data_IF_944351564199
#
_entry.id   IF_944351564199
#
_cell.length_a   1.000
_cell.length_b   1.000
_cell.length_c   1.000
_cell.angle_alpha   90.00
_cell.angle_beta   90.00
_cell.angle_gamma   90.00
#
_symmetry.space_group_name_H-M   'P 1'
#
loop_
_entity.id
_entity.type
_entity.pdbx_description
1 polymer ?
#
# COMPACT_ATOMS: atom_id res chain seq x y z
N UNK A 1 -29.21 -20.95 59.94
CA UNK A 1 -28.92 -20.13 59.32
C UNK A 1 -28.21 -21.05 57.82
N UNK A 2 -28.74 -21.12 56.35
CA UNK A 2 -28.43 -21.82 55.41
C UNK A 2 -28.65 -20.51 54.35
N UNK A 3 -27.21 -20.29 53.72
CA UNK A 3 -27.22 -19.14 53.05
C UNK A 3 -27.12 -19.81 51.61
N UNK A 4 -28.21 -19.54 50.81
CA UNK A 4 -28.56 -19.57 49.47
C UNK A 4 -27.48 -18.76 48.32
N UNK A 5 -26.33 -18.64 47.81
CA UNK A 5 -25.82 -18.20 47.09
C UNK A 5 -26.35 -18.72 45.34
N UNK A 6 -26.83 -17.69 45.47
CA UNK A 6 -27.35 -17.39 43.68
C UNK A 6 -26.13 -17.14 42.48
N UNK A 7 -25.60 -18.27 41.96
CA UNK A 7 -24.43 -17.81 40.77
C UNK A 7 -25.18 -17.15 39.60
N UNK A 8 -25.36 -15.86 39.26
CA UNK A 8 -25.25 -15.21 38.09
C UNK A 8 -24.33 -15.89 37.02
N UNK A 9 -25.02 -16.53 36.02
CA UNK A 9 -23.95 -16.36 34.69
C UNK A 9 -24.27 -15.72 34.00
N UNK A 10 -23.26 -14.89 33.91
CA UNK A 10 -23.09 -13.48 33.43
C UNK A 10 -23.44 -14.13 31.29
N UNK A 11 -24.18 -14.40 31.00
CA UNK A 11 -24.10 -14.51 29.41
C UNK A 11 -22.91 -13.10 28.78
N UNK A 12 -22.01 -13.42 28.74
CA UNK A 12 -21.38 -12.39 27.44
C UNK A 12 -21.52 -12.73 26.02
N UNK A 13 -22.89 -11.90 25.54
CA UNK A 13 -22.97 -12.39 24.14
C UNK A 13 -21.75 -11.26 23.67
N UNK A 14 -20.51 -11.89 23.30
CA UNK A 14 -19.80 -11.17 21.82
C UNK A 14 -20.73 -10.28 20.91
N UNK A 15 -20.54 -8.93 21.08
CA UNK A 15 -21.26 -8.46 19.70
C UNK A 15 -20.27 -8.39 18.76
N UNK A 16 -20.30 -8.46 17.34
CA UNK A 16 -18.90 -8.11 16.01
C UNK A 16 -18.88 -6.96 16.72
N UNK A 17 -17.85 -6.68 16.50
CA UNK A 17 -16.80 -5.39 16.37
C UNK A 17 -16.89 -4.98 14.85
N UNK A 18 -18.06 -4.29 14.56
CA UNK A 18 -17.87 -3.43 13.73
C UNK A 18 -16.74 -2.72 13.17
N UNK A 19 -16.05 -2.84 11.98
CA UNK A 19 -14.86 -2.10 12.07
C UNK A 19 -14.77 -0.74 12.36
N UNK A 20 -13.51 0.04 12.46
CA UNK A 20 -13.83 1.54 12.71
C UNK A 20 -13.29 2.15 11.33
N UNK A 21 -15.23 2.75 10.47
CA UNK A 21 -15.04 3.40 9.36
C UNK A 21 -14.58 5.16 10.18
N UNK A 22 -13.89 5.09 11.21
CA UNK A 22 -14.22 5.90 12.06
C UNK A 22 -12.76 7.09 11.73
N UNK A 23 -12.29 6.41 10.31
CA UNK A 23 -11.09 7.46 10.33
C UNK A 23 -11.79 8.50 9.53
N UNK A 24 -11.56 9.86 9.90
CA UNK A 24 -12.56 10.86 9.26
C UNK A 24 -11.06 11.53 8.49
N UNK A 25 -12.15 11.85 7.12
CA UNK A 25 -11.37 12.79 5.72
C UNK A 25 -10.90 13.94 6.63
N UNK A 26 -9.16 13.73 6.83
CA UNK A 26 -8.69 14.85 6.97
C UNK A 26 -8.00 16.03 5.80
N UNK A 27 -8.36 16.35 4.31
CA UNK A 27 -8.77 17.00 3.78
C UNK A 27 -10.29 17.50 3.28
N UNK A 28 -11.39 17.63 4.02
CA UNK A 28 -12.51 18.21 3.66
C UNK A 28 -12.28 19.09 2.58
N UNK A 29 -13.05 19.05 0.79
CA UNK A 29 -12.72 19.70 0.09
C UNK A 29 -12.38 19.19 -0.78
N UNK A 30 -11.20 18.24 -1.10
CA UNK A 30 -10.38 17.99 -1.72
C UNK A 30 -10.57 16.40 -1.95
N UNK A 31 -10.71 15.98 -3.31
CA UNK A 31 -10.69 14.19 -3.43
C UNK A 31 -9.59 12.91 -2.52
N UNK A 32 -8.51 14.00 -2.30
CA UNK A 32 -7.19 13.86 -1.56
C UNK A 32 -7.44 13.62 -0.27
N UNK A 33 -7.92 12.29 0.49
CA UNK A 33 -7.76 12.30 2.14
C UNK A 33 -7.10 13.14 3.13
N UNK A 34 -5.79 13.63 2.53
CA UNK A 34 -4.61 14.48 3.53
C UNK A 34 -4.30 15.22 1.91
N UNK A 35 -3.73 16.38 2.55
CA UNK A 35 -3.05 17.69 1.59
C UNK A 35 -1.30 16.72 1.55
N UNK A 36 -0.83 16.70 0.56
CA UNK A 36 0.64 16.74 0.35
C UNK A 36 1.40 17.98 1.40
N UNK A 37 2.50 17.27 2.20
CA UNK A 37 3.47 17.88 2.85
C UNK A 37 5.15 17.81 2.60
N UNK A 38 5.69 18.74 2.94
CA UNK A 38 7.29 18.33 2.59
C UNK A 38 7.66 17.17 3.64
N UNK A 39 8.20 15.97 3.46
CA UNK A 39 8.88 15.56 4.42
C UNK A 39 10.18 15.48 4.64
N UNK A 40 10.89 15.63 3.81
CA UNK A 40 12.22 16.05 3.24
C UNK A 40 12.44 17.14 1.91
N UNK A 41 13.54 17.70 2.13
CA UNK A 41 13.83 18.66 1.17
C UNK A 41 13.03 18.13 0.32
N UNK A 42 12.34 18.80 -0.86
CA UNK A 42 11.72 18.37 -2.62
C UNK A 42 11.14 17.48 -2.38
N UNK A 43 10.75 16.07 -1.37
CA UNK A 43 10.15 15.04 -1.33
C UNK A 43 8.67 15.32 -0.55
N UNK A 44 7.82 15.19 -1.15
CA UNK A 44 6.69 15.35 -0.96
C UNK A 44 5.42 14.02 -0.63
N UNK A 45 4.58 13.90 -0.05
CA UNK A 45 3.29 13.12 0.36
C UNK A 45 2.25 13.21 0.77
N UNK A 46 1.28 12.98 0.03
CA UNK A 46 -0.09 13.08 0.27
C UNK A 46 -0.55 11.58 0.81
N UNK A 47 -0.63 11.37 2.05
CA UNK A 47 -1.11 10.04 2.65
C UNK A 47 -2.10 9.82 2.94
N UNK A 48 -2.96 8.10 2.20
CA UNK A 48 -3.53 7.60 1.92
C UNK A 48 -4.68 7.78 3.46
N UNK A 49 -5.88 7.18 3.33
CA UNK A 49 -6.52 6.41 4.17
C UNK A 49 -5.68 5.41 4.98
N UNK A 50 -5.34 4.96 6.20
CA UNK A 50 -5.11 3.51 6.73
C UNK A 50 -6.12 2.99 6.64
N UNK A 51 -7.16 3.00 5.79
CA UNK A 51 -8.44 2.13 5.85
C UNK A 51 -8.63 1.86 4.60
N UNK A 52 -9.97 0.70 4.12
CA UNK A 52 -10.42 0.36 3.45
C UNK A 52 -11.39 1.72 1.91
N UNK A 53 -10.82 1.39 1.32
CA UNK A 53 -11.72 2.52 0.25
C UNK A 53 -12.49 2.77 0.78
N UNK A 54 -13.23 4.22 1.01
CA UNK A 54 -14.87 4.26 1.19
C UNK A 54 -14.91 5.52 0.28
N UNK A 55 -16.30 5.69 -0.18
CA UNK A 55 -16.91 7.13 -1.00
C UNK A 55 -15.73 8.36 -0.34
N UNK A 56 -16.29 8.75 0.98
CA UNK A 56 -15.31 9.51 1.58
C UNK A 56 -13.94 9.99 1.66
N UNK A 57 -12.99 8.64 1.99
CA UNK A 57 -11.77 9.04 1.13
C UNK A 57 -11.37 8.86 -0.45
N UNK A 58 -12.65 8.75 -0.98
CA UNK A 58 -12.23 9.05 -2.74
C UNK A 58 -11.40 7.46 -3.26
N UNK A 59 -11.32 6.43 -2.24
CA UNK A 59 -10.26 5.81 -2.85
C UNK A 59 -8.94 5.98 -2.30
N UNK A 60 -8.90 7.25 -1.85
CA UNK A 60 -7.25 7.50 -1.19
C UNK A 60 -6.78 7.05 -0.21
N UNK A 61 -6.40 5.53 -0.64
CA UNK A 61 -5.93 4.64 0.67
C UNK A 61 -4.18 4.32 0.38
N UNK A 62 -3.49 4.54 -0.49
CA UNK A 62 -2.28 4.48 -0.83
C UNK A 62 -1.79 6.07 -0.38
N UNK A 63 -0.23 5.74 -0.56
CA UNK A 63 0.41 7.38 -0.46
C UNK A 63 0.64 7.89 -1.81
N UNK A 64 0.68 8.82 -2.07
CA UNK A 64 0.65 9.68 -3.48
C UNK A 64 1.85 10.90 -3.18
N UNK A 65 3.20 10.61 -3.71
CA UNK A 65 4.40 10.87 -3.52
C UNK A 65 4.66 11.78 -4.96
N UNK A 66 5.42 12.51 -4.58
CA UNK A 66 6.23 13.45 -5.56
C UNK A 66 7.53 14.27 -4.76
N UNK A 67 8.48 14.51 -6.09
CA UNK A 67 9.98 15.00 -5.84
C UNK A 67 9.98 16.10 -6.94
N UNK A 68 9.91 17.64 -6.33
CA UNK A 68 10.24 18.72 -7.00
C UNK A 68 11.90 18.50 -6.98
N UNK A 69 12.55 18.26 -8.32
CA UNK A 69 14.09 18.22 -8.45
C UNK A 69 14.64 19.23 -8.48
N UNK A 70 14.12 20.40 -9.37
CA UNK A 70 14.39 21.63 -9.69
C UNK A 70 14.52 22.13 -11.53
N UNK A 71 14.35 20.59 -12.07
CA UNK A 71 13.89 20.62 -13.49
C UNK A 71 12.58 19.99 -14.10
N UNK A 72 11.59 19.57 -13.42
CA UNK A 72 10.62 18.88 -13.09
C UNK A 72 10.25 18.36 -11.99
N UNK A 73 8.44 17.70 -11.84
CA UNK A 73 8.14 16.70 -11.22
C UNK A 73 8.13 15.46 -11.36
N UNK A 74 8.42 14.76 -10.47
CA UNK A 74 8.66 13.05 -10.69
C UNK A 74 7.38 12.98 -9.53
N UNK A 75 6.30 11.93 -9.78
CA UNK A 75 5.06 11.38 -9.43
C UNK A 75 5.08 10.56 -9.18
N UNK A 76 4.96 9.72 -7.99
CA UNK A 76 4.96 8.27 -7.51
C UNK A 76 3.63 8.08 -7.15
N UNK A 77 2.67 6.95 -7.84
CA UNK A 77 1.72 6.76 -8.00
C UNK A 77 1.04 7.41 -8.73
N UNK A 78 -0.29 6.93 -9.71
CA UNK A 78 -0.98 7.66 -10.47
C UNK A 78 -2.58 8.33 -9.81
N UNK A 79 -2.59 7.16 -8.93
CA UNK A 79 -4.18 7.54 -8.05
C UNK A 79 -5.08 6.82 -8.51
N UNK A 80 -5.67 6.46 -7.87
CA UNK A 80 -7.14 5.34 -7.25
C UNK A 80 -7.81 5.83 -8.56
N UNK A 81 -7.71 6.80 -9.10
CA UNK A 81 -8.84 7.57 -10.33
C UNK A 81 -8.38 9.13 -10.96
N UNK A 82 -9.38 8.78 -12.25
CA UNK A 82 -9.21 10.42 -12.90
C UNK A 82 -9.16 11.45 -11.93
N UNK A 83 -10.20 11.78 -10.86
CA UNK A 83 -9.95 12.76 -10.07
C UNK A 83 -8.90 12.63 -9.13
N UNK A 84 -8.95 11.88 -8.22
CA UNK A 84 -7.65 11.70 -7.42
C UNK A 84 -6.53 12.34 -8.26
N UNK A 85 -6.03 12.12 -9.30
CA UNK A 85 -4.89 11.88 -9.97
C UNK A 85 -5.03 13.91 -9.99
N UNK A 86 -6.25 14.24 -10.65
CA UNK A 86 -6.19 15.26 -11.03
C UNK A 86 -6.12 16.60 -9.83
N UNK A 87 -6.72 15.66 -8.72
CA UNK A 87 -6.30 16.54 -7.30
C UNK A 87 -5.05 16.89 -6.74
N UNK A 88 -3.94 15.43 -7.04
CA UNK A 88 -3.04 15.81 -6.47
C UNK A 88 -2.03 16.45 -7.84
N UNK A 89 -2.33 16.74 -8.69
CA UNK A 89 -1.54 17.55 -9.96
C UNK A 89 -1.95 19.11 -9.90
N UNK A 90 -3.30 19.28 -9.27
CA UNK A 90 -3.77 20.49 -8.44
C UNK A 90 -2.93 21.19 -7.11
N UNK A 91 -2.63 20.30 -6.81
CA UNK A 91 -1.69 20.59 -5.14
C UNK A 91 -0.23 20.66 -5.76
N UNK A 92 0.27 19.88 -7.06
CA UNK A 92 1.23 20.03 -7.33
C UNK A 92 1.69 21.48 -8.08
N UNK A 93 0.79 22.12 -8.56
CA UNK A 93 0.80 23.60 -9.06
C UNK A 93 1.19 24.50 -7.92
N UNK A 94 0.37 24.15 -6.71
CA UNK A 94 0.17 25.20 -6.44
C UNK A 94 1.30 25.54 -5.40
N UNK A 95 2.61 24.67 -4.94
CA UNK A 95 3.35 24.30 -4.63
C UNK A 95 4.52 24.81 -5.79
N UNK A 96 4.66 24.01 -6.76
CA UNK A 96 5.75 24.51 -8.09
C UNK A 96 5.18 25.26 -9.26
N UNK A 97 5.95 25.59 -9.64
CA UNK A 97 5.79 26.05 -11.30
C UNK A 97 6.47 25.03 -12.37
N UNK A 98 7.26 24.00 -11.78
CA UNK A 98 7.80 22.68 -12.57
C UNK A 98 6.93 22.09 -12.98
N UNK A 99 7.00 21.86 -14.27
CA UNK A 99 6.11 20.63 -15.16
C UNK A 99 6.33 19.48 -14.04
N UNK A 100 5.13 18.77 -14.04
CA UNK A 100 5.45 17.11 -14.04
C UNK A 100 5.55 16.68 -15.48
N UNK A 101 6.63 15.85 -15.42
CA UNK A 101 7.71 15.43 -16.14
C UNK A 101 7.15 13.49 -16.59
N UNK A 102 7.45 12.38 -15.31
CA UNK A 102 7.28 11.41 -15.16
C UNK A 102 6.19 10.96 -14.13
N UNK A 103 5.67 10.05 -14.24
CA UNK A 103 4.58 9.01 -13.07
C UNK A 103 5.13 7.62 -13.04
N UNK A 104 5.72 7.25 -12.02
CA UNK A 104 6.15 5.82 -11.71
C UNK A 104 5.01 5.52 -11.19
N UNK A 105 5.15 4.34 -11.07
CA UNK A 105 3.95 3.48 -10.75
C UNK A 105 4.53 1.99 -9.68
N UNK A 106 4.04 2.13 -8.76
CA UNK A 106 4.64 1.52 -7.09
C UNK A 106 4.54 -0.10 -7.83
N UNK A 107 2.84 -0.63 -8.33
CA UNK A 107 2.42 -2.04 -8.63
C UNK A 107 1.44 -1.94 -9.86
N UNK A 108 0.76 -2.91 -10.36
CA UNK A 108 -0.08 -2.90 -10.45
C UNK A 108 -1.82 -3.16 -10.16
N UNK A 109 -1.81 -2.57 -9.05
CA UNK A 109 -2.86 -2.53 -8.10
C UNK A 109 -3.85 -1.30 -8.95
N UNK A 110 -5.37 -1.35 -8.31
CA UNK A 110 -6.18 0.09 -8.87
C UNK A 110 -5.69 1.28 -8.42
N UNK A 111 -5.30 1.03 -6.91
CA UNK A 111 -4.94 2.20 -6.21
C UNK A 111 -3.91 3.04 -6.85
N UNK A 112 -3.01 2.57 -7.48
CA UNK A 112 -2.11 3.06 -7.70
C UNK A 112 -1.70 3.49 -9.11
N UNK A 113 -2.59 3.18 -10.37
CA UNK A 113 -2.67 2.66 -11.73
C UNK A 113 -3.97 3.34 -12.00
N UNK A 114 -5.00 3.66 -11.71
CA UNK A 114 -6.51 3.75 -12.03
C UNK A 114 -6.89 5.02 -12.92
N UNK A 115 -5.05 6.08 -12.07
CA UNK A 115 -5.30 7.35 -12.45
C UNK A 115 -4.67 7.69 -13.77
N UNK A 116 -4.45 6.76 -14.43
CA UNK A 116 -3.53 6.90 -15.24
C UNK A 116 -4.01 7.88 -16.50
N UNK A 117 -5.32 7.57 -17.11
CA UNK A 117 -6.22 8.38 -17.84
C UNK A 117 -6.45 9.51 -17.71
N UNK A 118 -5.83 10.48 -16.51
CA UNK A 118 -5.76 11.98 -16.33
C UNK A 118 -3.94 11.86 -16.83
N UNK A 119 -2.77 11.69 -16.51
CA UNK A 119 -1.90 11.47 -16.71
C UNK A 119 -1.60 11.48 -18.63
N UNK A 120 -2.23 10.44 -18.94
CA UNK A 120 -2.20 9.94 -20.34
C UNK A 120 -2.01 11.67 -21.05
N UNK A 121 -3.50 12.16 -20.69
CA UNK A 121 -4.20 13.25 -21.01
C UNK A 121 -3.46 14.61 -21.17
N UNK A 122 -2.70 14.54 -19.79
CA UNK A 122 -1.70 15.88 -19.87
C UNK A 122 -0.32 15.78 -20.91
N UNK A 123 -0.09 14.01 -21.40
CA UNK A 123 1.23 14.10 -21.80
C UNK A 123 2.16 13.81 -21.46
N UNK A 124 1.79 13.17 -19.83
CA UNK A 124 3.21 13.07 -18.86
C UNK A 124 3.25 11.20 -18.89
N UNK A 125 4.43 10.68 -19.57
CA UNK A 125 4.34 9.42 -19.53
C UNK A 125 4.14 8.52 -18.07
N UNK A 126 3.72 7.50 -18.20
CA UNK A 126 3.71 6.71 -17.12
C UNK A 126 4.23 5.07 -16.85
N UNK A 127 5.17 5.46 -16.33
CA UNK A 127 6.13 3.96 -16.25
C UNK A 127 5.41 2.69 -15.12
N UNK A 128 5.64 1.41 -15.44
CA UNK A 128 5.87 0.69 -14.55
C UNK A 128 6.69 -0.15 -14.87
N UNK A 129 6.79 -1.57 -13.59
CA UNK A 129 7.71 -2.98 -13.85
C UNK A 129 6.40 -3.43 -14.75
N UNK A 130 7.07 -4.67 -15.64
CA UNK A 130 6.52 -5.43 -16.79
C UNK A 130 5.85 -6.15 -16.12
N UNK A 131 5.74 -6.91 -15.04
CA UNK A 131 4.75 -7.61 -14.35
C UNK A 131 4.00 -6.58 -13.73
N UNK A 132 4.01 -6.00 -13.30
CA UNK A 132 3.06 -4.63 -12.76
C UNK A 132 2.13 -4.53 -13.74
N UNK A 133 2.86 -4.06 -14.65
CA UNK A 133 1.90 -3.54 -16.30
C UNK A 133 0.40 -4.84 -16.49
N UNK A 134 1.38 -6.33 -16.57
CA UNK A 134 0.66 -7.52 -16.87
C UNK A 134 -0.51 -7.51 -15.99
N UNK A 135 -0.17 -7.47 -14.51
CA UNK A 135 -1.01 -7.80 -13.30
C UNK A 135 -2.19 -6.45 -13.73
N UNK A 136 -2.28 -5.27 -13.88
CA UNK A 136 -2.99 -4.68 -13.91
C UNK A 136 -4.03 -4.87 -15.37
N UNK A 137 -3.80 -5.63 -16.36
CA UNK A 137 -4.25 -6.22 -18.02
C UNK A 137 -5.12 -7.06 -17.10
N UNK A 138 -4.78 -7.70 -16.18
CA UNK A 138 -5.38 -8.79 -15.78
C UNK A 138 -6.79 -9.05 -15.28
N UNK A 139 -6.29 -7.18 -13.85
CA UNK A 139 -7.44 -7.16 -13.15
C UNK A 139 -7.70 -5.85 -12.90
N UNK A 140 -7.47 -5.54 -13.83
CA UNK A 140 -7.85 -3.67 -14.17
C UNK A 140 -8.81 -3.63 -14.19
N UNK A 141 -9.47 -4.21 -14.87
CA UNK A 141 -10.96 -4.17 -14.91
C UNK A 141 -12.16 -4.54 -13.85
N UNK A 142 -11.40 -5.25 -13.27
CA UNK A 142 -12.21 -5.71 -11.63
C UNK A 142 -12.16 -4.31 -10.59
N UNK A 143 -10.65 -4.09 -11.05
CA UNK A 143 -10.33 -2.75 -10.04
C UNK A 143 -11.33 -1.89 -10.51
N UNK A 144 -11.24 -1.35 -11.72
CA UNK A 144 -12.48 -0.43 -12.00
C UNK A 144 -13.96 0.04 -11.92
N UNK A 145 -14.25 -1.46 -12.13
CA UNK A 145 -15.70 -1.72 -11.80
C UNK A 145 -15.50 -1.34 -10.18
N UNK A 146 -15.05 -1.57 -9.50
CA UNK A 146 -15.03 -1.93 -7.75
C UNK A 146 -14.97 -0.03 -7.58
N UNK A 147 -13.81 0.94 -7.62
CA UNK A 147 -13.35 1.94 -7.91
C UNK A 147 -14.35 2.68 -8.19
N UNK A 148 -15.19 2.48 -9.46
CA UNK A 148 -16.35 3.16 -9.85
C UNK A 148 -17.57 2.74 -8.19
N UNK A 149 -17.59 1.90 -8.07
CA UNK A 149 -19.33 1.19 -7.11
C UNK A 149 -18.65 2.45 -5.77
N UNK A 150 -17.74 1.86 -5.46
CA UNK A 150 -17.23 2.67 -4.07
C UNK A 150 -17.32 4.24 -4.21
N UNK A 151 -16.14 4.82 -4.98
CA UNK A 151 -16.24 6.13 -5.25
C UNK A 151 -17.38 7.03 -6.23
N UNK A 152 -17.83 6.25 -6.38
CA UNK A 152 -18.74 7.14 -7.45
C UNK A 152 -18.35 8.41 -8.67
N UNK A 153 -19.11 9.38 -8.61
CA UNK A 153 -19.00 10.69 -9.07
C UNK A 153 -17.17 10.78 -9.06
N UNK A 154 -16.98 10.18 -7.74
CA UNK A 154 -15.37 10.82 -7.68
C UNK A 154 -14.65 9.70 -8.39
N UNK A 155 -14.88 8.91 -8.96
CA UNK A 155 -14.41 8.14 -10.36
C UNK A 155 -14.73 8.43 -11.68
N UNK A 156 -15.61 9.34 -11.84
CA UNK A 156 -16.00 9.84 -13.18
C UNK A 156 -14.54 10.05 -13.83
N UNK A 157 -14.51 9.91 -15.20
CA UNK A 157 -13.35 9.94 -16.14
C UNK A 157 -12.23 9.01 -15.84
N UNK A 158 -12.24 7.95 -15.16
CA UNK A 158 -11.58 6.82 -14.83
C UNK A 158 -11.68 5.96 -15.70
N UNK A 159 -10.76 5.18 -16.86
CA UNK A 159 -11.07 4.68 -17.95
C UNK A 159 -9.43 3.48 -17.60
N UNK A 160 -9.68 2.77 -18.08
CA UNK A 160 -8.15 1.75 -18.35
C UNK A 160 -7.04 1.86 -19.23
N UNK A 161 -6.23 2.46 -18.61
CA UNK A 161 -5.11 3.39 -19.19
C UNK A 161 -3.33 2.76 -18.99
N UNK A 162 -3.30 1.50 -20.06
CA UNK A 162 -2.14 0.83 -19.63
C UNK A 162 -0.93 2.18 -19.29
N UNK A 163 0.14 1.82 -18.46
CA UNK A 163 1.51 2.29 -18.83
C UNK A 163 1.83 2.79 -19.76
N UNK A 164 2.14 3.44 -20.50
CA UNK A 164 3.14 4.08 -21.34
C UNK A 164 3.95 3.32 -21.77
N UNK A 165 5.09 2.87 -20.56
CA UNK A 165 6.69 2.45 -20.52
C UNK A 165 6.17 1.45 -19.43
N UNK A 166 7.40 0.25 -19.96
CA UNK A 166 7.40 -0.53 -19.10
C UNK A 166 9.32 -0.89 -18.50
N UNK A 167 9.65 -1.09 -17.48
CA UNK A 167 11.22 -1.89 -17.41
C UNK A 167 10.90 -2.80 -16.47
N UNK A 168 11.94 -3.22 -16.56
CA UNK A 168 11.99 -5.43 -16.00
C UNK A 168 12.58 -5.32 -15.05
N UNK A 169 14.37 -4.59 -14.69
CA UNK A 169 14.63 -4.96 -13.23
C UNK A 169 15.04 -3.04 -12.53
N UNK A 170 15.63 -2.58 -13.69
CA UNK A 170 16.02 -0.90 -13.18
C UNK A 170 15.31 0.31 -13.73
N UNK A 171 15.17 1.27 -13.39
CA UNK A 171 14.64 2.42 -14.48
C UNK A 171 15.51 3.81 -13.56
N UNK A 172 16.52 4.27 -14.35
CA UNK A 172 17.26 5.66 -13.84
C UNK A 172 16.67 6.68 -14.05
N UNK A 173 16.45 7.96 -13.30
CA UNK A 173 16.49 9.13 -13.59
C UNK A 173 17.59 9.83 -13.02
N UNK A 174 18.08 11.12 -13.41
CA UNK A 174 18.70 12.35 -13.52
C UNK A 174 17.80 13.20 -13.41
N UNK A 175 17.30 13.67 -12.88
CA UNK A 175 16.96 15.08 -12.94
C UNK A 175 16.98 16.42 -11.77
N UNK A 176 17.39 18.00 -12.28
CA UNK A 176 17.41 18.72 -11.71
C UNK A 176 18.83 18.23 -10.64
N UNK A 177 18.31 18.29 -9.34
CA UNK A 177 19.87 17.44 -8.36
C UNK A 177 19.36 16.19 -8.02
N UNK A 178 18.77 15.30 -8.06
CA UNK A 178 17.98 14.26 -7.42
C UNK A 178 18.64 13.20 -9.05
N UNK A 179 19.24 12.31 -8.30
CA UNK A 179 19.30 10.57 -8.82
C UNK A 179 18.32 10.05 -8.51
N UNK A 180 17.80 9.35 -9.20
CA UNK A 180 16.42 8.51 -8.79
C UNK A 180 16.23 6.95 -9.21
N UNK A 181 16.11 5.97 -8.64
CA UNK A 181 16.34 4.74 -9.33
C UNK A 181 15.05 3.73 -8.61
N UNK A 182 14.20 3.50 -9.82
CA UNK A 182 12.94 2.65 -9.85
C UNK A 182 13.73 1.36 -9.73
N UNK A 183 13.54 0.40 -8.82
CA UNK A 183 13.95 -1.03 -8.56
C UNK A 183 12.71 -1.66 -8.18
N UNK A 184 12.71 -2.98 -9.23
CA UNK A 184 12.40 -4.21 -8.58
C UNK A 184 13.38 -4.83 -8.04
N UNK A 185 13.18 -5.32 -6.57
CA UNK A 185 14.10 -5.92 -6.12
C UNK A 185 14.30 -7.70 -5.94
N UNK A 186 12.45 -8.04 -6.45
CA UNK A 186 12.04 -9.43 -6.06
C UNK A 186 10.71 -9.48 -6.02
N UNK A 187 10.24 -10.27 -5.62
CA UNK A 187 8.94 -10.75 -5.22
C UNK A 187 8.53 -10.11 -4.33
N UNK A 188 7.48 -9.65 -3.84
CA UNK A 188 6.87 -8.94 -2.91
C UNK A 188 5.49 -9.03 -2.29
N UNK A 189 4.72 -7.80 -2.42
CA UNK A 189 3.22 -7.51 -1.73
C UNK A 189 2.15 -8.17 -3.27
N UNK A 190 3.20 -7.97 -4.51
CA UNK A 190 1.26 -8.24 -5.58
C UNK A 190 3.45 -7.79 -6.65
N UNK A 191 2.74 -8.94 -7.97
CA UNK A 191 3.33 -9.02 -9.57
C UNK A 191 4.16 -7.62 -9.49
N UNK A 192 5.52 -7.60 -9.67
CA UNK A 192 6.19 -6.43 -10.10
C UNK A 192 6.12 -5.05 -9.35
N UNK A 193 5.90 -5.36 -7.82
CA UNK A 193 6.40 -4.44 -7.06
C UNK A 193 7.62 -3.53 -6.76
N UNK A 194 7.81 -1.87 -6.98
CA UNK A 194 8.81 -1.71 -6.95
C UNK A 194 9.06 -0.57 -5.83
N UNK A 195 10.47 -0.33 -5.51
CA UNK A 195 10.62 0.89 -4.70
C UNK A 195 11.60 2.18 -5.33
N UNK A 196 10.88 3.43 -4.86
CA UNK A 196 12.03 4.27 -5.63
C UNK A 196 13.08 4.81 -4.47
N UNK A 197 14.30 4.54 -5.11
CA UNK A 197 15.07 4.47 -4.14
C UNK A 197 16.09 6.11 -4.56
N UNK A 198 16.14 6.87 -3.34
CA UNK A 198 17.10 8.28 -3.63
C UNK A 198 18.00 8.16 -2.98
N UNK A 199 19.53 7.58 -3.35
CA UNK A 199 20.43 7.42 -2.47
C UNK A 199 21.40 8.60 -1.60
N UNK A 200 21.32 9.74 -2.67
CA UNK A 200 21.54 10.97 -1.99
C UNK A 200 21.27 11.16 -0.29
N UNK A 201 19.58 11.29 -0.75
CA UNK A 201 18.68 11.65 0.59
C UNK A 201 18.82 10.27 1.28
N UNK A 202 19.18 9.17 0.97
CA UNK A 202 18.92 8.19 2.19
C UNK A 202 17.71 7.96 2.12
N UNK A 203 16.77 8.05 0.93
CA UNK A 203 15.53 7.93 1.24
C UNK A 203 14.71 6.72 0.15
N UNK A 204 13.67 5.87 0.39
CA UNK A 204 13.20 5.03 -0.12
C UNK A 204 11.95 5.91 0.02
N UNK A 205 10.78 5.65 -1.22
CA UNK A 205 9.39 5.44 -1.28
C UNK A 205 9.17 3.91 -1.67
N UNK A 206 8.96 3.35 -0.75
CA UNK A 206 8.89 1.76 -1.15
C UNK A 206 7.66 1.39 -1.56
N UNK A 207 6.69 1.84 -1.67
CA UNK A 207 5.11 1.68 -2.23
C UNK A 207 5.06 0.36 -1.57
N UNK A 208 4.65 -0.77 -1.72
CA UNK A 208 3.99 -1.81 -0.84
C UNK A 208 4.61 -2.93 -0.73
N UNK A 209 6.24 -2.93 -1.16
CA UNK A 209 7.49 -3.85 -0.33
C UNK A 209 7.12 -3.35 1.45
N UNK A 210 6.94 -2.37 1.61
CA UNK A 210 6.57 -1.90 3.25
C UNK A 210 5.40 -1.04 3.65
N UNK A 211 5.39 -1.14 4.69
CA UNK A 211 3.65 -0.90 5.23
C UNK A 211 4.21 -0.32 6.74
N UNK A 212 3.43 0.68 7.34
CA UNK A 212 3.42 1.47 8.35
C UNK A 212 2.09 1.67 8.35
N UNK A 213 1.74 1.72 9.91
CA UNK A 213 0.46 1.77 10.80
C UNK A 213 -1.22 1.30 9.94
N UNK A 214 -1.06 0.82 8.78
CA UNK A 214 -1.71 -0.43 8.40
C UNK A 214 -1.57 -1.45 8.37
N UNK A 215 -1.88 -2.92 8.83
CA UNK A 215 -2.23 -4.09 8.07
C UNK A 215 -1.69 -4.08 6.52
N UNK A 216 -0.85 -4.76 6.10
CA UNK A 216 -0.48 -5.49 4.83
C UNK A 216 -1.56 -6.48 4.05
N UNK A 217 -2.57 -6.40 3.33
CA UNK A 217 -2.94 -7.69 2.85
C UNK A 217 -1.77 -8.78 2.23
N UNK A 218 -2.60 -10.21 2.47
CA UNK A 218 -1.75 -10.94 1.93
C UNK A 218 -2.74 -11.35 0.68
N UNK A 219 -2.35 -11.24 -0.82
CA UNK A 219 -3.18 -12.11 -1.77
C UNK A 219 -2.81 -13.50 -2.25
N UNK A 220 -3.51 -14.04 -2.84
CA UNK A 220 -3.49 -15.56 -3.25
C UNK A 220 -2.18 -16.09 -4.14
N UNK A 221 -1.87 -14.78 -4.99
CA UNK A 221 -0.70 -14.60 -5.59
C UNK A 221 0.78 -14.04 -5.01
N UNK A 222 0.49 -13.62 -3.78
CA UNK A 222 1.64 -13.17 -2.82
C UNK A 222 2.37 -14.05 -2.22
N UNK A 223 3.87 -14.40 -2.58
CA UNK A 223 4.48 -15.39 -2.09
C UNK A 223 5.28 -15.18 -0.66
N UNK A 224 4.82 -15.21 0.67
CA UNK A 224 5.11 -14.39 1.67
C UNK A 224 6.62 -14.85 2.21
N UNK A 225 6.65 -16.53 1.28
CA UNK A 225 8.75 -16.89 1.59
C UNK A 225 9.24 -15.95 0.79
N UNK A 226 9.08 -15.72 -0.31
CA UNK A 226 9.70 -14.75 -1.15
C UNK A 226 9.94 -13.67 -0.85
N UNK A 227 8.92 -12.78 -0.20
CA UNK A 227 8.84 -11.52 0.50
C UNK A 227 9.74 -10.92 1.45
N UNK A 228 9.61 -12.16 2.40
CA UNK A 228 11.14 -12.18 3.42
C UNK A 228 11.81 -12.23 2.78
N UNK A 229 12.45 -13.33 1.79
CA UNK A 229 13.86 -13.30 0.88
C UNK A 229 14.15 -12.14 0.52
N UNK A 230 13.46 -11.33 -0.56
CA UNK A 230 13.52 -9.71 -1.08
C UNK A 230 13.87 -9.12 0.12
N UNK A 231 13.29 -8.74 1.24
CA UNK A 231 13.05 -8.46 2.21
C UNK A 231 14.95 -8.29 2.87
N UNK A 232 15.20 -9.67 3.34
CA UNK A 232 16.88 -9.89 3.94
C UNK A 232 17.63 -9.46 2.43
N UNK A 233 17.15 -9.62 1.24
CA UNK A 233 18.61 -9.80 0.36
C UNK A 233 18.78 -8.44 -0.16
N UNK A 234 17.62 -7.50 -0.60
CA UNK A 234 17.83 -6.13 -1.50
C UNK A 234 16.81 -5.27 -0.67
N UNK A 235 15.88 -5.13 -0.33
CA UNK A 235 15.30 -3.77 0.31
C UNK A 235 15.92 -3.27 1.68
N UNK A 236 16.14 -4.83 2.86
CA UNK A 236 16.91 -3.84 4.08
C UNK A 236 18.59 -3.42 3.65
N UNK A 237 18.94 -4.33 2.76
CA UNK A 237 20.36 -3.83 2.40
C UNK A 237 20.61 -1.90 1.69
N UNK A 238 19.28 -1.61 1.36
CA UNK A 238 19.64 -0.14 0.96
C UNK A 238 19.63 0.60 1.89
N UNK A 239 19.67 0.06 3.14
CA UNK A 239 19.81 0.91 4.46
C UNK A 239 19.23 2.16 4.44
N UNK A 240 18.03 2.65 4.14
CA UNK A 240 17.36 3.68 4.16
C UNK A 240 17.43 4.41 5.27
N UNK A 241 17.73 5.87 5.58
CA UNK A 241 17.38 6.49 6.95
C UNK A 241 15.53 7.08 7.20
N UNK A 242 15.18 7.08 6.16
CA UNK A 242 14.23 7.36 5.60
C UNK A 242 13.06 6.56 4.23
N UNK A 243 11.58 6.19 5.08
CA UNK A 243 11.10 5.27 4.20
C UNK A 243 9.46 6.21 4.33
N UNK A 244 9.27 6.29 2.72
CA UNK A 244 7.56 6.64 3.04
C UNK A 244 7.31 5.32 2.10
N UNK A 245 6.36 4.58 3.02
CA UNK A 245 5.70 3.88 2.45
C UNK A 245 4.09 3.28 1.21
N UNK A 246 4.16 2.35 1.36
CA UNK A 246 2.81 2.45 -0.06
C UNK A 246 1.45 2.68 1.35
N UNK A 247 1.58 2.37 1.80
CA UNK A 247 0.43 2.90 3.20
C UNK A 247 0.89 3.33 4.55
N UNK A 248 0.72 4.31 5.21
CA UNK A 248 0.74 5.24 6.54
C UNK A 248 1.47 6.54 6.35
N UNK A 249 1.87 6.77 7.59
CA UNK A 249 3.35 7.89 7.61
C UNK A 249 4.39 7.65 7.05
N UNK A 250 5.31 8.89 6.15
CA UNK A 250 6.43 8.81 6.67
C UNK A 250 7.20 8.19 7.61
N UNK A 251 8.40 7.34 7.40
CA UNK A 251 8.87 6.66 8.51
C UNK A 251 10.78 6.73 8.72
N UNK A 252 10.87 5.42 9.27
CA UNK A 252 12.42 4.75 8.93
C UNK A 252 12.48 3.17 8.83
N UNK A 253 13.27 2.59 8.82
CA UNK A 253 13.34 1.27 8.38
C UNK A 253 13.11 0.56 9.26
N UNK A 254 13.19 0.84 10.73
CA UNK A 254 13.15 0.25 12.11
C UNK A 254 11.71 -0.21 12.16
N UNK A 255 11.09 1.01 11.64
CA UNK A 255 9.61 1.36 11.74
C UNK A 255 8.89 0.25 11.16
N UNK A 256 8.91 0.37 10.04
CA UNK A 256 8.43 -0.81 8.58
C UNK A 256 9.04 -2.38 9.09
N UNK A 257 10.12 -2.52 9.21
CA UNK A 257 10.70 -3.59 9.72
C UNK A 257 9.91 -4.19 10.88
N UNK A 258 8.87 -3.37 11.75
CA UNK A 258 8.41 -4.37 12.88
C UNK A 258 7.23 -4.33 12.29
N UNK A 259 6.45 -3.64 11.36
CA UNK A 259 5.19 -3.47 11.05
C UNK A 259 4.93 -4.46 9.39
N UNK A 260 5.57 -4.69 8.98
CA UNK A 260 5.84 -5.60 7.65
C UNK A 260 6.59 -6.75 7.87
N UNK A 261 7.93 -6.50 7.57
CA UNK A 261 8.68 -8.64 8.20
C UNK A 261 8.34 -8.75 8.78
N UNK A 262 8.32 -8.16 10.88
CA UNK A 262 8.09 -8.55 11.90
C UNK A 262 6.86 -9.39 12.15
N UNK A 263 5.61 -9.10 10.92
CA UNK A 263 4.37 -9.33 10.95
C UNK A 263 4.01 -10.58 10.16
N UNK A 264 5.11 -10.56 8.98
CA UNK A 264 5.00 -11.76 7.97
C UNK A 264 5.66 -13.08 9.19
N UNK A 265 6.94 -12.90 9.40
CA UNK A 265 7.97 -13.65 10.55
C UNK A 265 6.42 -14.26 11.40
N UNK A 266 6.00 -13.18 12.17
CA UNK A 266 5.52 -13.88 13.55
C UNK A 266 3.64 -14.74 12.79
N UNK A 267 3.03 -14.24 11.75
CA UNK A 267 2.49 -14.88 11.16
C UNK A 267 2.58 -16.66 10.74
N UNK A 268 3.62 -16.26 9.96
CA UNK A 268 4.40 -17.39 9.73
C UNK A 268 4.62 -18.92 11.02
N UNK A 269 5.15 -17.87 11.98
CA UNK A 269 5.60 -18.65 12.65
C UNK A 269 4.20 -19.20 13.21
N UNK A 270 3.53 -18.66 13.74
CA UNK A 270 1.77 -19.15 13.73
C UNK A 270 1.04 -20.10 13.48
N UNK A 271 1.05 -20.14 11.88
CA UNK A 271 0.73 -21.11 11.11
C UNK A 271 1.47 -22.41 11.10
N UNK A 272 2.91 -22.22 11.11
CA UNK A 272 3.89 -23.35 11.54
C UNK A 272 3.54 -23.91 12.81
N UNK A 273 3.57 -23.25 14.20
CA UNK A 273 2.92 -23.94 14.85
C UNK A 273 1.74 -24.59 15.02
N UNK A 274 0.74 -23.98 14.01
CA UNK A 274 -0.39 -24.34 14.12
C UNK A 274 -0.69 -25.93 13.24
N UNK A 275 0.55 -25.78 12.30
CA UNK A 275 0.58 -26.89 11.29
C UNK A 275 1.17 -28.06 11.99
N UNK A 276 2.25 -28.25 12.88
CA UNK A 276 2.85 -29.17 13.82
C UNK A 276 2.46 -29.76 14.48
N UNK A 277 0.68 -29.20 15.43
CA UNK A 277 -0.09 -29.45 15.81
C UNK A 277 -1.26 -30.23 15.10
N UNK A 278 -0.63 -31.05 13.70
CA UNK A 278 -1.86 -31.05 12.95
C UNK A 278 -3.29 -30.56 12.51
N UNK A 279 -3.18 -28.89 12.74
CA UNK A 279 -4.13 -28.31 12.85
C UNK A 279 -5.32 -28.01 11.54
N UNK A 280 -5.76 -27.36 11.15
CA UNK A 280 -6.83 -27.56 9.75
C UNK A 280 -6.69 -25.82 9.55
N UNK A 281 -7.17 -26.34 8.17
CA UNK A 281 -7.13 -24.49 8.07
C UNK A 281 -8.72 -23.82 8.55
N UNK A 282 -9.59 -24.34 9.19
CA UNK A 282 -10.58 -24.18 9.73
C UNK A 282 -10.35 -23.21 10.81
N UNK A 283 -9.20 -23.57 11.52
CA UNK A 283 -8.73 -22.98 12.66
C UNK A 283 -7.18 -22.05 12.84
N UNK A 284 -7.02 -22.14 11.52
CA UNK A 284 -5.41 -21.45 11.54
C UNK A 284 -6.45 -19.71 11.12
N UNK A 285 -7.47 -19.60 10.88
CA UNK A 285 -8.26 -18.54 10.48
C UNK A 285 -7.93 -17.20 11.77
N UNK A 286 -7.77 -18.34 12.95
CA UNK A 286 -7.97 -17.57 14.31
C UNK A 286 -6.75 -17.65 15.17
N UNK A 287 -5.57 -18.18 14.27
CA UNK A 287 -4.25 -18.25 15.56
C UNK A 287 -3.79 -16.99 16.02
N UNK A 288 -3.13 -16.49 17.04
CA UNK A 288 -3.35 -15.12 18.13
C UNK A 288 -2.22 -14.43 17.32
N UNK A 289 -3.13 -12.98 16.46
CA UNK A 289 -2.51 -12.15 16.07
C UNK A 289 -2.48 -11.15 16.91
N UNK A 290 -2.71 -11.30 18.22
CA UNK A 290 -3.01 -9.75 18.74
C UNK A 290 -2.08 -8.51 19.42
N UNK A 291 -0.61 -9.18 19.09
CA UNK A 291 0.46 -8.26 18.59
C UNK A 291 0.79 -7.40 17.67
N UNK A 292 -0.29 -7.59 16.40
CA UNK A 292 -0.12 -6.54 15.40
C UNK A 292 -1.78 -5.54 15.56
N UNK A 293 -3.04 -5.89 16.86
CA UNK A 293 -4.17 -5.75 16.93
C UNK A 293 -3.87 -4.08 16.45
N UNK A 294 -2.84 -3.38 17.04
CA UNK A 294 -2.86 -2.17 17.00
C UNK A 294 -2.62 -1.49 15.53
N UNK A 295 -2.64 -2.53 14.36
CA UNK A 295 -2.49 -1.93 12.71
C UNK A 295 -3.95 -1.70 12.50
N UNK A 296 -4.34 -0.30 11.68
CA UNK A 296 -5.43 -0.11 11.09
C UNK A 296 -5.47 -1.12 9.86
N UNK A 297 -6.76 -1.53 9.83
CA UNK A 297 -7.40 -2.96 9.04
C UNK A 297 -7.02 -4.22 9.69
N UNK A 298 -6.67 -4.10 10.95
CA UNK A 298 -6.38 -5.74 11.32
C UNK A 298 -7.60 -6.29 11.74
N UNK A 299 -8.65 -5.88 11.65
CA UNK A 299 -10.19 -7.13 11.83
C UNK A 299 -10.40 -7.49 10.58
N UNK A 300 -10.08 -6.57 9.51
CA UNK A 300 -10.60 -7.13 8.33
C UNK A 300 -9.65 -8.18 7.65
N UNK A 301 -8.25 -8.54 8.12
CA UNK A 301 -7.20 -8.40 7.29
C UNK A 301 -7.03 -9.86 8.16
N UNK A 302 -6.49 -9.62 9.12
CA UNK A 302 -6.01 -10.99 10.45
C UNK A 302 -6.58 -12.19 9.98
N UNK A 303 -8.02 -12.25 10.03
CA UNK A 303 -8.44 -13.67 9.64
C UNK A 303 -7.66 -13.94 8.32
N UNK A 304 -7.99 -13.00 6.76
CA UNK A 304 -7.54 -13.05 5.26
C UNK A 304 -6.40 -13.93 5.42
N UNK A 305 -5.08 -13.16 6.24
CA UNK A 305 -4.17 -13.26 5.85
C UNK A 305 -3.71 -14.36 6.39
N UNK A 306 -4.31 -14.96 7.85
CA UNK A 306 -3.34 -16.17 8.31
C UNK A 306 -4.20 -17.69 7.21
N UNK A 307 -5.28 -17.89 6.49
CA UNK A 307 -6.00 -18.16 5.69
C UNK A 307 -4.53 -18.12 4.40
N UNK A 308 -4.61 -17.88 3.85
CA UNK A 308 -3.80 -17.13 2.63
C UNK A 308 -2.03 -17.93 3.09
N UNK A 309 -1.82 -17.59 4.33
CA UNK A 309 -0.13 -17.98 4.71
C UNK A 309 -0.86 -19.56 5.07
N UNK A 310 -1.75 -20.31 6.05
CA UNK A 310 -1.59 -21.68 5.77
C UNK A 310 -1.83 -22.48 4.42
N UNK A 311 -2.32 -21.82 3.36
CA UNK A 311 -2.67 -22.15 1.93
C UNK A 311 -1.57 -22.19 1.61
N UNK A 312 -0.83 -21.82 1.40
CA UNK A 312 0.83 -21.57 1.12
C UNK A 312 1.83 -22.28 2.08
N UNK A 313 1.81 -22.41 3.34
CA UNK A 313 2.94 -23.46 3.98
C UNK A 313 2.27 -24.63 3.79
N UNK A 314 0.93 -25.09 3.96
CA UNK A 314 0.40 -26.35 3.57
C UNK A 314 1.46 -27.42 2.72
N UNK A 315 2.01 -26.67 1.85
CA UNK A 315 2.77 -27.33 1.04
C UNK A 315 3.97 -27.22 0.61
N UNK A 316 4.85 -26.01 1.45
CA UNK A 316 6.04 -26.21 1.74
C UNK A 316 6.56 -27.45 2.41
#
# INVERSE_FOLDING_TARGET
MKRFVFTVALVLTAMPALASEDIADQYPGSVLYSKPFEFIPGVYSAIGATAPPTYENAGHNNNLSFIVTGDGVIVINSGGSYQLAKALHTEIKAITDQPVKLVLIENGQGHAMLGNTYWAEQGVPTVAQTDAARAFEENGAQSLRSAQSVAKERADGTELTPPSETFDDKYVIDMGDFHIEALYLGPAHSPGDIVVWLPEQSLVISGDMAFNERMLPIFSDTITSEWLETWDSAFEPLNATYVIPGHGHPTNMAQVRRNTKGYLEYLRGKIAEHLDAGGTLADAYYVDQSPYANLDTFEELATINAGRVFEQMEFE
#
